data_IF_242104369471
#
_entry.id   IF_242104369471
#
_cell.length_a   1.000
_cell.length_b   1.000
_cell.length_c   1.000
_cell.angle_alpha   90.00
_cell.angle_beta   90.00
_cell.angle_gamma   90.00
#
_symmetry.space_group_name_H-M   'P 1'
#
loop_
_entity.id
_entity.type
_entity.pdbx_description
1 polymer ?
#
# COMPACT_ATOMS: atom_id res chain seq x y z
N UNK A 1 3.29 -29.84 18.15
CA UNK A 1 3.02 -29.05 17.45
C UNK A 1 3.17 -27.14 17.16
N UNK A 2 3.91 -26.92 16.53
CA UNK A 2 4.24 -25.82 16.93
C UNK A 2 3.17 -24.75 16.55
N UNK A 3 2.87 -23.58 17.18
CA UNK A 3 2.01 -22.26 16.69
C UNK A 3 1.86 -22.38 15.41
N UNK A 4 2.86 -21.89 14.49
CA UNK A 4 2.07 -21.97 12.99
C UNK A 4 1.70 -23.53 12.66
N UNK A 5 1.94 -24.39 12.75
CA UNK A 5 1.44 -25.60 12.17
C UNK A 5 0.41 -25.97 13.08
N UNK A 6 -0.16 -25.32 14.17
CA UNK A 6 -1.52 -25.45 14.86
C UNK A 6 -2.53 -24.48 13.84
N UNK A 7 -2.10 -23.06 14.01
CA UNK A 7 -2.59 -22.21 13.16
C UNK A 7 -2.96 -22.87 11.76
N UNK A 8 -2.18 -23.04 10.97
CA UNK A 8 -2.13 -23.84 10.01
C UNK A 8 -3.33 -25.22 9.49
N UNK A 9 -2.79 -25.68 11.20
CA UNK A 9 -4.32 -27.23 10.81
C UNK A 9 -5.71 -26.49 10.98
N UNK A 10 -5.96 -25.36 12.08
CA UNK A 10 -6.85 -24.64 11.92
C UNK A 10 -7.85 -24.10 10.56
N UNK A 11 -7.19 -23.50 10.04
CA UNK A 11 -7.60 -22.85 8.35
C UNK A 11 -7.66 -24.30 7.71
N UNK A 12 -7.16 -25.16 7.32
CA UNK A 12 -6.82 -25.78 6.85
C UNK A 12 -8.07 -27.16 6.94
N UNK A 13 -8.31 -27.44 8.48
CA UNK A 13 -9.55 -28.35 8.47
C UNK A 13 -10.85 -27.36 9.66
N UNK A 14 -11.42 -26.76 8.86
CA UNK A 14 -12.17 -25.88 9.87
C UNK A 14 -13.46 -26.78 9.71
N UNK A 15 -13.88 -26.94 11.23
CA UNK A 15 -15.13 -27.55 11.12
C UNK A 15 -14.59 -29.00 11.81
N UNK A 16 -13.74 -29.53 12.16
CA UNK A 16 -13.03 -30.56 12.49
C UNK A 16 -12.92 -30.56 14.01
N UNK A 17 -13.43 -31.60 14.56
CA UNK A 17 -13.88 -32.75 14.53
C UNK A 17 -15.49 -32.28 14.30
N UNK A 18 -15.96 -31.07 14.80
CA UNK A 18 -17.31 -30.51 14.64
C UNK A 18 -17.17 -28.86 14.96
N UNK A 19 -18.37 -28.19 14.55
CA UNK A 19 -17.97 -26.53 14.66
C UNK A 19 -18.25 -26.18 15.91
N UNK A 20 -18.54 -26.75 17.04
CA UNK A 20 -18.07 -26.33 18.32
C UNK A 20 -17.01 -26.72 18.96
N UNK A 21 -16.41 -27.59 18.69
CA UNK A 21 -14.80 -27.78 19.18
C UNK A 21 -14.10 -27.19 18.55
N UNK A 22 -13.53 -26.93 16.91
CA UNK A 22 -13.16 -26.18 15.83
C UNK A 22 -13.45 -24.72 16.76
N UNK A 23 -14.17 -24.25 16.39
CA UNK A 23 -14.33 -22.44 17.40
C UNK A 23 -13.72 -22.53 18.36
N UNK A 24 -13.80 -23.48 19.68
CA UNK A 24 -13.13 -23.33 21.48
C UNK A 24 -12.12 -23.44 20.87
N UNK A 25 -11.23 -24.65 19.87
CA UNK A 25 -9.57 -24.50 19.63
C UNK A 25 -9.54 -23.14 18.52
N UNK A 26 -10.14 -22.32 18.11
CA UNK A 26 -9.56 -21.39 17.35
C UNK A 26 -9.76 -20.27 18.41
N UNK A 27 -10.80 -20.49 19.78
CA UNK A 27 -10.72 -19.21 20.92
C UNK A 27 -9.10 -19.24 21.18
N UNK A 28 -9.12 -20.60 21.71
CA UNK A 28 -7.82 -21.02 23.07
C UNK A 28 -6.59 -20.93 22.44
N UNK A 29 -6.62 -20.73 21.38
CA UNK A 29 -5.33 -20.66 20.07
C UNK A 29 -4.89 -18.75 20.15
N UNK A 30 -5.93 -18.25 19.68
CA UNK A 30 -6.19 -16.76 20.01
C UNK A 30 -6.13 -16.14 21.33
N UNK A 31 -6.40 -16.64 22.37
CA UNK A 31 -6.23 -16.19 23.90
C UNK A 31 -4.51 -16.39 24.11
N UNK A 32 -3.69 -17.72 23.44
CA UNK A 32 -2.66 -18.04 23.52
C UNK A 32 -1.67 -16.68 23.18
N UNK A 33 -1.84 -16.68 21.80
CA UNK A 33 -1.10 -15.70 21.02
C UNK A 33 -1.01 -14.15 21.56
N UNK A 34 -2.31 -13.95 22.60
CA UNK A 34 -2.73 -12.53 22.96
C UNK A 34 -3.22 -11.54 21.62
N UNK A 35 -4.00 -12.43 20.35
CA UNK A 35 -4.39 -11.62 19.14
C UNK A 35 -5.60 -10.58 19.65
N UNK A 36 -5.67 -9.75 19.40
CA UNK A 36 -6.47 -8.42 20.02
C UNK A 36 -7.77 -8.37 18.78
N UNK A 37 -7.79 -9.20 17.99
CA UNK A 37 -8.25 -9.02 16.55
C UNK A 37 -10.35 -8.93 16.98
N UNK A 38 -10.58 -8.27 17.31
CA UNK A 38 -11.94 -7.87 17.94
C UNK A 38 -13.08 -8.47 16.79
N UNK A 39 -12.53 -8.01 15.25
CA UNK A 39 -13.38 -9.00 14.44
C UNK A 39 -13.61 -10.62 14.84
N UNK A 40 -12.61 -11.21 15.02
CA UNK A 40 -12.32 -12.49 15.52
C UNK A 40 -13.46 -13.08 16.42
N UNK A 41 -13.26 -12.32 17.61
CA UNK A 41 -13.50 -12.58 18.59
C UNK A 41 -15.16 -12.06 18.21
N UNK A 42 -15.89 -10.91 18.06
CA UNK A 42 -17.03 -10.99 17.46
C UNK A 42 -17.79 -12.54 16.28
N UNK A 43 -17.29 -13.16 15.90
CA UNK A 43 -17.32 -14.22 15.03
C UNK A 43 -17.34 -15.38 15.90
N UNK A 44 -16.31 -15.87 16.91
CA UNK A 44 -16.44 -16.42 17.65
C UNK A 44 -17.52 -16.64 18.54
N UNK A 45 -17.93 -15.64 18.95
CA UNK A 45 -19.91 -15.33 19.94
C UNK A 45 -20.60 -15.65 19.07
N UNK A 46 -20.77 -14.92 17.82
CA UNK A 46 -21.74 -14.93 16.78
C UNK A 46 -21.80 -17.13 16.72
N UNK A 47 -20.69 -18.07 16.74
CA UNK A 47 -20.70 -18.73 16.21
C UNK A 47 -21.53 -19.85 17.00
N UNK A 48 -21.21 -19.58 18.84
CA UNK A 48 -21.38 -19.93 19.58
C UNK A 48 -23.04 -19.99 20.03
N UNK A 49 -23.28 -18.75 19.66
CA UNK A 49 -25.07 -18.40 19.71
C UNK A 49 -25.61 -19.25 18.74
N UNK A 50 -25.48 -18.99 17.75
CA UNK A 50 -25.65 -19.39 15.96
C UNK A 50 -25.88 -20.69 15.07
N UNK A 51 -24.54 -21.19 15.68
CA UNK A 51 -23.79 -22.58 14.88
C UNK A 51 -23.34 -21.66 13.94
N UNK A 52 -23.28 -22.45 12.76
CA UNK A 52 -22.21 -22.47 11.27
C UNK A 52 -23.28 -21.49 10.40
N UNK A 53 -24.41 -21.13 10.78
CA UNK A 53 -25.28 -20.20 10.18
C UNK A 53 -24.37 -18.87 9.92
N UNK A 54 -24.96 -18.29 8.61
CA UNK A 54 -24.51 -17.34 7.93
C UNK A 54 -23.21 -16.81 7.50
N UNK A 55 -22.02 -18.28 7.27
CA UNK A 55 -21.11 -17.72 6.46
C UNK A 55 -20.17 -17.22 7.46
N UNK A 56 -20.81 -17.49 8.67
CA UNK A 56 -19.66 -17.25 10.22
C UNK A 56 -18.34 -17.60 10.14
N UNK A 57 -17.91 -19.00 10.05
CA UNK A 57 -17.28 -19.77 9.83
C UNK A 57 -16.00 -19.51 8.90
N UNK A 58 -16.49 -19.00 7.44
CA UNK A 58 -16.23 -18.82 6.39
C UNK A 58 -15.12 -17.65 6.47
N UNK A 59 -15.69 -16.96 7.09
CA UNK A 59 -15.32 -15.36 7.63
C UNK A 59 -14.29 -15.55 8.87
N UNK A 60 -14.10 -16.33 9.76
CA UNK A 60 -13.36 -16.97 11.06
C UNK A 60 -12.31 -17.29 10.28
N UNK A 61 -12.51 -18.10 9.14
CA UNK A 61 -11.34 -19.02 8.55
C UNK A 61 -10.22 -18.11 7.63
N UNK A 62 -10.71 -16.84 6.69
CA UNK A 62 -10.36 -16.00 6.06
C UNK A 62 -9.70 -14.94 7.19
N UNK A 63 -10.26 -14.73 8.24
CA UNK A 63 -9.68 -13.47 9.59
C UNK A 63 -8.32 -14.86 9.80
N UNK A 64 -8.37 -15.97 10.17
CA UNK A 64 -7.46 -16.91 10.09
C UNK A 64 -6.36 -17.16 9.52
N UNK A 65 -6.48 -17.04 7.81
CA UNK A 65 -5.48 -17.07 7.07
C UNK A 65 -4.90 -15.43 6.82
N UNK A 66 -5.42 -14.53 6.84
CA UNK A 66 -4.92 -12.75 6.95
C UNK A 66 -4.17 -12.87 8.35
N UNK A 67 -4.37 -13.78 9.57
CA UNK A 67 -3.53 -13.59 10.84
C UNK A 67 -2.33 -14.69 10.27
N UNK A 68 -2.46 -15.35 9.67
CA UNK A 68 -1.53 -16.42 9.31
C UNK A 68 -0.66 -15.80 8.35
N UNK A 69 -0.87 -15.25 7.03
CA UNK A 69 -0.06 -14.61 6.21
C UNK A 69 0.58 -13.27 7.19
N UNK A 70 0.21 -12.42 7.88
CA UNK A 70 0.66 -11.44 8.85
C UNK A 70 1.41 -12.06 9.55
N UNK A 71 1.81 -13.43 10.12
CA UNK A 71 2.45 -13.74 11.38
C UNK A 71 3.46 -14.95 10.76
N UNK A 72 3.23 -15.16 9.61
CA UNK A 72 4.23 -16.09 9.00
C UNK A 72 4.47 -16.40 7.63
N UNK A 73 3.70 -15.88 6.80
CA UNK A 73 3.78 -15.66 5.58
C UNK A 73 4.39 -14.51 5.68
N UNK A 74 6.14 -14.12 6.09
CA UNK A 74 6.75 -13.07 5.68
C UNK A 74 6.38 -13.30 4.05
N UNK A 75 5.62 -12.09 3.34
CA UNK A 75 5.73 -11.65 2.32
C UNK A 75 7.52 -11.16 2.68
N UNK A 76 8.01 -11.59 1.67
CA UNK A 76 9.39 -10.74 1.77
C UNK A 76 9.31 -9.93 0.55
N UNK A 77 8.72 -8.81 1.65
CA UNK A 77 8.68 -7.35 0.97
C UNK A 77 10.57 -7.68 -0.09
N UNK A 78 10.66 -7.66 -0.99
CA UNK A 78 12.01 -7.63 -0.72
C UNK A 78 12.86 -6.56 -0.43
N UNK A 79 13.64 -6.40 0.36
CA UNK A 79 14.43 -5.30 0.70
C UNK A 79 14.52 -4.09 0.26
N UNK A 80 14.30 -2.97 0.67
CA UNK A 80 14.01 -1.73 -0.21
C UNK A 80 15.82 -1.81 -0.91
N UNK A 81 15.69 -2.13 -2.04
CA UNK A 81 16.82 -1.84 -2.72
C UNK A 81 17.53 -0.53 -2.54
N UNK A 82 18.49 -0.59 -1.86
CA UNK A 82 19.06 0.80 -1.29
C UNK A 82 19.38 1.81 -3.13
N UNK A 83 18.35 1.92 -3.63
CA UNK A 83 17.95 2.80 -4.82
C UNK A 83 17.31 4.12 -4.24
N UNK A 84 18.60 5.26 -4.31
CA UNK A 84 18.18 6.12 -3.89
C UNK A 84 17.07 7.15 -5.06
N UNK A 85 15.91 6.54 -5.33
CA UNK A 85 15.28 6.53 -5.95
C UNK A 85 13.67 7.26 -5.65
N UNK A 86 13.19 7.90 -6.51
CA UNK A 86 11.33 8.29 -6.19
C UNK A 86 11.14 8.22 -7.81
N UNK A 87 10.11 7.31 -7.51
CA UNK A 87 9.18 7.30 -8.83
C UNK A 87 8.01 8.18 -9.01
N UNK A 88 8.08 8.26 -10.31
CA UNK A 88 7.04 9.57 -10.63
C UNK A 88 5.85 9.11 -11.18
N UNK A 89 5.07 8.50 -11.02
CA UNK A 89 3.64 8.01 -12.11
C UNK A 89 2.79 9.40 -12.37
N UNK A 90 2.74 9.81 -13.89
CA UNK A 90 2.35 10.89 -14.04
C UNK A 90 1.26 10.90 -15.31
N UNK A 91 0.69 11.68 -15.78
CA UNK A 91 0.10 11.56 -17.55
C UNK A 91 1.49 11.51 -18.11
N UNK A 92 1.54 10.85 -19.12
CA UNK A 92 2.50 11.61 -20.05
C UNK A 92 1.60 12.37 -21.48
N UNK A 93 2.02 13.64 -21.33
CA UNK A 93 1.76 14.39 -22.06
C UNK A 93 2.87 15.94 -22.29
N UNK A 94 2.86 16.36 -23.71
CA UNK A 94 3.93 17.84 -23.72
C UNK A 94 3.25 18.75 -22.56
N UNK A 95 2.17 18.60 -21.44
CA UNK A 95 1.96 19.88 -20.68
C UNK A 95 2.61 19.27 -19.14
N UNK A 96 2.38 17.65 -18.88
CA UNK A 96 2.92 17.21 -17.91
C UNK A 96 4.24 16.80 -18.08
N UNK A 97 4.81 17.09 -19.10
CA UNK A 97 6.74 17.15 -18.90
C UNK A 97 7.27 17.81 -18.97
N UNK A 98 6.21 19.46 -19.09
CA UNK A 98 7.31 20.46 -18.33
C UNK A 98 7.23 20.33 -16.75
N UNK A 99 5.72 20.13 -16.55
CA UNK A 99 6.16 19.95 -14.87
C UNK A 99 7.24 18.96 -14.33
N UNK A 100 7.19 17.84 -15.21
CA UNK A 100 8.71 16.37 -14.84
C UNK A 100 10.15 17.63 -14.78
N UNK A 101 10.25 17.73 -16.00
CA UNK A 101 11.28 18.33 -16.37
C UNK A 101 11.97 19.76 -15.43
N UNK A 102 11.05 20.42 -15.44
CA UNK A 102 11.10 21.97 -14.63
C UNK A 102 10.79 21.55 -13.17
N UNK A 103 9.99 20.78 -12.24
CA UNK A 103 9.63 21.04 -11.20
C UNK A 103 10.05 19.61 -10.59
N UNK A 104 9.52 18.47 -10.74
CA UNK A 104 9.71 16.95 -10.41
C UNK A 104 11.41 16.65 -10.29
N UNK A 105 11.91 16.36 -11.71
CA UNK A 105 13.46 15.89 -11.49
C UNK A 105 13.82 17.28 -10.59
N UNK A 106 14.19 18.41 -10.85
CA UNK A 106 15.03 19.07 -9.79
C UNK A 106 14.98 18.93 -8.90
N UNK A 107 13.81 18.80 -8.20
CA UNK A 107 13.27 18.91 -6.54
C UNK A 107 13.94 17.66 -6.14
N UNK A 108 13.48 16.29 -6.85
CA UNK A 108 13.97 15.61 -6.14
C UNK A 108 15.92 14.84 -6.52
N UNK A 109 16.58 15.71 -7.92
CA UNK A 109 17.72 15.56 -7.63
C UNK A 109 18.54 16.39 -6.76
N UNK A 110 17.63 17.52 -6.28
CA UNK A 110 17.84 18.90 -5.32
C UNK A 110 18.73 18.02 -3.76
N UNK A 111 17.20 16.81 -3.35
CA UNK A 111 17.53 16.33 -2.46
C UNK A 111 18.38 14.54 -2.42
N UNK A 112 19.48 14.84 -3.46
CA UNK A 112 20.43 13.62 -4.02
C UNK A 112 19.29 12.70 -4.16
N UNK A 113 18.34 12.55 -4.65
CA UNK A 113 17.74 11.28 -5.68
C UNK A 113 17.28 11.60 -6.70
N UNK A 114 17.06 9.84 -7.20
CA UNK A 114 17.63 9.53 -8.63
C UNK A 114 15.60 10.02 -9.08
N UNK A 115 15.14 10.66 -9.81
CA UNK A 115 13.94 11.05 -10.45
C UNK A 115 13.87 9.22 -11.37
N UNK A 116 12.55 8.74 -11.36
CA UNK A 116 12.45 7.78 -12.16
C UNK A 116 10.96 7.63 -12.46
N UNK A 117 11.14 7.83 -14.01
CA UNK A 117 9.61 7.90 -14.67
C UNK A 117 10.10 6.55 -15.70
N UNK A 118 9.05 5.53 -15.68
CA UNK A 118 8.85 4.65 -16.58
C UNK A 118 9.30 4.80 -18.13
N UNK A 119 8.94 5.54 -18.74
CA UNK A 119 9.05 5.93 -20.42
C UNK A 119 10.62 5.78 -20.39
N UNK A 120 11.35 6.65 -19.43
CA UNK A 120 12.72 7.16 -19.43
C UNK A 120 13.25 5.66 -19.48
N UNK A 121 13.14 4.37 -19.32
CA UNK A 121 13.84 3.16 -19.08
C UNK A 121 13.35 2.35 -20.28
N UNK A 122 14.57 1.60 -20.36
CA UNK A 122 14.50 0.97 -21.71
C UNK A 122 14.62 -0.56 -21.12
N UNK A 123 13.29 -1.71 -21.21
CA UNK A 123 13.54 -2.92 -20.33
C UNK A 123 13.25 -4.27 -21.72
N UNK A 124 13.37 -5.40 -21.13
CA UNK A 124 12.85 -6.30 -21.87
C UNK A 124 11.65 -6.97 -20.98
N UNK A 125 10.66 -7.14 -20.96
CA UNK A 125 9.80 -7.97 -19.98
C UNK A 125 8.31 -7.57 -20.03
N UNK A 126 7.27 -7.67 -19.11
CA UNK A 126 6.17 -7.10 -18.88
C UNK A 126 6.03 -5.27 -18.14
N UNK A 127 5.98 -4.59 -18.72
CA UNK A 127 5.43 -3.50 -18.22
C UNK A 127 5.03 -3.35 -16.56
N UNK A 128 4.11 -3.99 -16.65
CA UNK A 128 3.60 -3.91 -14.93
C UNK A 128 4.70 -4.44 -14.17
N UNK A 129 5.27 -5.58 -15.06
CA UNK A 129 6.23 -6.19 -13.62
C UNK A 129 7.41 -5.25 -13.36
N UNK A 130 7.72 -4.59 -14.73
CA UNK A 130 8.93 -3.25 -14.14
C UNK A 130 8.47 -2.23 -13.60
N UNK A 131 7.71 -1.73 -13.98
CA UNK A 131 6.45 -0.96 -13.36
C UNK A 131 6.41 -1.05 -11.16
N UNK A 132 6.00 -2.34 -11.23
CA UNK A 132 5.63 -3.10 -10.10
C UNK A 132 7.36 -3.11 -9.14
N UNK A 133 8.35 -3.60 -9.64
CA UNK A 133 9.81 -3.68 -9.44
C UNK A 133 10.26 -1.92 -8.97
N UNK A 134 10.19 -1.48 -10.10
CA UNK A 134 10.52 0.14 -9.73
C UNK A 134 10.11 0.74 -8.54
N UNK A 135 8.42 0.76 -8.62
CA UNK A 135 7.82 1.31 -7.59
C UNK A 135 8.62 0.62 -6.17
N UNK A 136 8.70 -0.40 -6.10
CA UNK A 136 8.80 -1.44 -4.92
C UNK A 136 10.30 -1.13 -4.44
N UNK A 137 11.32 -0.54 -5.61
CA UNK A 137 12.47 0.05 -4.97
C UNK A 137 12.70 1.56 -4.68
N UNK A 138 11.48 2.17 -4.62
CA UNK A 138 11.34 3.67 -4.67
C UNK A 138 11.67 3.75 -3.09
N UNK A 139 12.16 5.09 -2.31
CA UNK A 139 12.01 5.22 -1.09
C UNK A 139 10.40 5.86 -1.31
N UNK A 140 10.28 6.80 -2.03
CA UNK A 140 8.90 7.06 -2.72
C UNK A 140 8.38 6.70 -3.79
N UNK A 141 6.85 6.98 -4.04
CA UNK A 141 6.23 7.28 -5.01
C UNK A 141 5.86 8.76 -5.04
N UNK A 142 5.64 9.57 -6.23
CA UNK A 142 4.68 10.68 -6.43
C UNK A 142 3.80 10.63 -7.78
N UNK A 143 2.63 10.40 -7.33
CA UNK A 143 1.30 10.27 -8.51
C UNK A 143 0.60 11.54 -8.35
N UNK A 144 1.33 12.04 -10.33
CA UNK A 144 0.37 13.07 -10.49
C UNK A 144 -0.97 12.65 -10.93
N UNK A 145 -2.17 13.11 -10.52
CA UNK A 145 -3.76 12.70 -10.33
C UNK A 145 -4.11 13.61 -11.46
N UNK A 146 -3.64 14.66 -12.26
CA UNK A 146 -3.87 15.31 -13.10
C UNK A 146 -4.08 14.73 -14.47
N UNK A 147 -5.11 15.05 -14.79
CA UNK A 147 -5.88 13.70 -16.18
C UNK A 147 -6.21 12.42 -15.87
N UNK A 148 -6.46 12.54 -14.49
CA UNK A 148 -7.27 10.88 -14.27
C UNK A 148 -6.64 9.93 -14.67
N UNK A 149 -5.49 9.88 -15.06
CA UNK A 149 -5.04 8.61 -16.00
C UNK A 149 -5.12 7.48 -14.65
N UNK A 150 -5.88 6.39 -15.23
CA UNK A 150 -6.19 5.00 -14.05
C UNK A 150 -4.98 4.21 -13.72
N UNK A 151 -4.06 4.16 -14.91
CA UNK A 151 -2.33 3.72 -14.58
C UNK A 151 -1.67 4.45 -12.97
N UNK A 152 -1.67 5.98 -13.26
CA UNK A 152 -1.38 6.51 -12.17
C UNK A 152 -1.94 6.30 -10.83
N UNK A 153 -3.36 5.96 -10.95
CA UNK A 153 -4.25 5.40 -9.99
C UNK A 153 -3.78 3.80 -9.13
N UNK A 154 -3.66 2.98 -10.62
CA UNK A 154 -2.59 2.05 -9.98
C UNK A 154 -1.37 2.14 -9.41
N UNK A 155 -0.72 2.63 -9.52
CA UNK A 155 0.67 2.70 -9.55
C UNK A 155 0.62 3.42 -7.83
N UNK A 156 -0.29 4.19 -7.44
CA UNK A 156 -0.35 4.52 -6.32
C UNK A 156 -1.13 3.47 -5.50
N UNK A 157 -2.04 2.42 -6.12
CA UNK A 157 -2.88 1.84 -5.27
C UNK A 157 -1.80 0.57 -4.72
N UNK A 158 -0.65 0.09 -5.66
CA UNK A 158 0.77 -0.70 -5.52
C UNK A 158 1.38 0.26 -4.18
N UNK A 159 1.67 1.24 -4.12
CA UNK A 159 2.49 1.95 -2.95
C UNK A 159 1.59 2.10 -1.77
N UNK A 160 0.28 2.26 -1.98
CA UNK A 160 -0.40 2.05 -0.59
C UNK A 160 -0.60 0.78 0.03
N UNK A 161 -0.77 -0.69 -0.67
CA UNK A 161 -0.47 -1.58 -0.87
C UNK A 161 0.44 -1.85 0.03
N UNK A 162 1.40 -1.19 -0.72
CA UNK A 162 2.81 -1.98 -0.11
C UNK A 162 2.81 -0.92 1.55
N UNK A 163 2.45 -0.03 1.72
CA UNK A 163 2.10 0.87 2.98
C UNK A 163 1.80 -0.24 3.64
N UNK A 164 0.56 -0.64 3.55
CA UNK A 164 -0.06 -1.71 4.81
C UNK A 164 0.15 -2.91 4.81
N UNK A 165 1.46 -3.27 4.14
CA UNK A 165 2.67 -4.15 4.43
C UNK A 165 3.63 -3.90 5.41
N UNK A 166 3.40 -2.66 5.78
CA UNK A 166 4.73 -2.36 6.57
C UNK A 166 5.85 -1.90 5.48
N UNK A 167 5.94 -2.25 4.57
CA UNK A 167 6.88 -1.21 3.32
C UNK A 167 7.28 0.18 3.41
N UNK A 168 8.22 0.65 3.59
CA UNK A 168 8.46 2.06 4.39
C UNK A 168 8.02 3.06 3.31
N UNK A 169 8.45 2.78 1.99
CA UNK A 169 7.91 3.25 1.07
C UNK A 169 6.70 4.81 1.06
N UNK A 170 7.05 5.70 0.91
CA UNK A 170 6.33 7.17 0.76
C UNK A 170 5.51 7.45 -0.04
N UNK A 171 3.71 7.62 -0.23
CA UNK A 171 3.12 7.65 -0.84
C UNK A 171 2.67 9.38 -0.99
N UNK A 172 3.08 10.19 -1.87
CA UNK A 172 3.06 11.78 -2.22
C UNK A 172 1.93 11.25 -3.41
N UNK A 173 0.97 12.73 -3.03
CA UNK A 173 0.01 13.15 -4.05
C UNK A 173 -0.52 13.92 -4.45
N UNK A 174 -0.28 14.68 -5.88
CA UNK A 174 -0.35 15.62 -6.20
C UNK A 174 -0.97 16.31 -7.35
N UNK A 175 -1.83 17.22 -7.93
CA UNK A 175 -2.54 17.50 -8.61
C UNK A 175 -2.81 18.86 -9.08
N UNK A 176 -2.54 18.93 -11.04
CA UNK A 176 -2.95 20.39 -10.87
C UNK A 176 -4.29 21.02 -10.33
N UNK A 177 -4.41 22.37 -9.82
CA UNK A 177 -5.22 22.62 -9.13
C UNK A 177 -6.77 23.30 -10.12
N UNK A 178 -6.23 23.71 -11.06
CA UNK A 178 -7.67 23.99 -12.12
C UNK A 178 -8.37 22.59 -12.45
N UNK A 179 -7.25 21.65 -12.58
CA UNK A 179 -7.60 20.28 -13.00
C UNK A 179 -8.79 19.68 -11.67
N UNK A 180 -8.05 20.13 -10.53
CA UNK A 180 -8.93 19.82 -9.40
C UNK A 180 -10.21 20.05 -9.20
N UNK A 181 -10.80 20.87 -9.28
CA UNK A 181 -11.51 22.36 -9.21
C UNK A 181 -12.62 22.34 -10.48
N UNK A 182 -11.74 21.58 -11.56
CA UNK A 182 -12.90 21.19 -12.59
C UNK A 182 -13.44 20.24 -13.02
N UNK A 183 -12.43 19.04 -12.96
CA UNK A 183 -12.57 17.81 -13.13
C UNK A 183 -12.93 16.64 -11.56
N UNK A 184 -12.01 17.17 -11.03
CA UNK A 184 -11.85 16.63 -9.59
C UNK A 184 -11.12 15.13 -9.64
N UNK A 185 -10.12 15.01 -8.90
CA UNK A 185 -9.83 13.44 -8.70
C UNK A 185 -10.91 12.26 -8.09
N UNK A 186 -10.59 11.16 -8.43
CA UNK A 186 -11.20 9.91 -7.63
C UNK A 186 -11.78 9.73 -7.02
N UNK A 187 -12.95 9.41 -6.33
CA UNK A 187 -13.56 9.76 -4.77
C UNK A 187 -12.37 8.86 -3.81
N UNK A 188 -11.94 7.33 -4.17
CA UNK A 188 -11.17 6.96 -3.16
C UNK A 188 -9.96 7.79 -3.03
N UNK A 189 -9.18 8.77 -3.71
CA UNK A 189 -8.08 9.66 -2.57
C UNK A 189 -8.62 11.25 -2.50
N UNK A 190 -9.46 11.29 -2.89
CA UNK A 190 -10.38 12.55 -3.07
C UNK A 190 -10.14 13.38 -0.91
N UNK A 191 -10.04 12.08 0.01
CA UNK A 191 -9.90 13.03 1.54
C UNK A 191 -8.65 12.72 1.87
N UNK A 192 -7.03 12.72 0.59
CA UNK A 192 -6.13 12.33 1.17
C UNK A 192 -5.36 13.78 0.89
N UNK A 193 -4.58 13.91 1.60
CA UNK A 193 -3.59 15.26 1.39
C UNK A 193 -2.72 15.22 0.21
N UNK A 194 -3.37 16.03 -0.48
CA UNK A 194 -2.93 16.22 -2.40
C UNK A 194 -2.36 17.48 -2.21
N UNK A 195 -1.19 17.64 -2.73
CA UNK A 195 -0.61 18.79 -3.16
C UNK A 195 -0.64 19.12 -4.35
N UNK A 196 -2.21 20.24 -4.12
CA UNK A 196 -2.73 20.91 -5.37
C UNK A 196 -1.73 22.84 -5.37
N UNK A 197 -1.19 22.22 -7.27
CA UNK A 197 0.05 23.26 -7.40
C UNK A 197 -0.70 24.08 -9.00
N UNK A 198 -0.31 25.41 -8.95
CA UNK A 198 -1.07 26.25 -10.02
C UNK A 198 0.07 26.40 -10.85
N UNK A 199 1.61 26.17 -10.78
CA UNK A 199 2.39 26.44 -11.66
C UNK A 199 3.67 25.09 -11.43
N UNK A 200 4.56 25.28 -12.00
CA UNK A 200 5.86 24.17 -11.73
C UNK A 200 6.53 24.87 -10.52
N UNK A 201 6.85 26.34 -10.86
CA UNK A 201 7.04 27.17 -9.36
C UNK A 201 6.55 26.46 -7.82
N UNK A 202 5.05 26.49 -7.90
CA UNK A 202 4.71 26.62 -6.90
C UNK A 202 5.12 24.84 -6.55
N UNK A 203 4.59 23.72 -7.52
CA UNK A 203 4.94 22.59 -7.25
C UNK A 203 6.32 22.77 -6.82
N UNK A 204 7.08 23.15 -7.19
CA UNK A 204 8.77 22.66 -6.66
C UNK A 204 8.70 23.45 -5.72
N UNK A 205 8.31 24.53 -4.80
CA UNK A 205 8.09 24.72 -3.76
C UNK A 205 7.24 23.61 -2.46
N UNK A 206 5.90 23.69 -3.12
CA UNK A 206 4.89 22.22 -2.20
C UNK A 206 6.00 20.90 -1.91
N UNK A 207 6.30 20.87 -2.91
CA UNK A 207 6.93 19.35 -3.28
C UNK A 207 8.45 19.19 -2.26
N UNK A 208 9.03 20.17 -2.54
CA UNK A 208 10.58 20.21 -1.67
C UNK A 208 10.82 20.38 -0.11
N UNK A 209 9.24 20.97 0.22
CA UNK A 209 8.98 20.89 1.68
C UNK A 209 8.62 19.32 1.91
N UNK A 210 7.59 18.68 1.10
CA UNK A 210 6.86 17.35 1.72
C UNK A 210 7.81 16.22 1.51
N UNK A 211 8.99 16.39 0.59
CA UNK A 211 9.74 15.54 0.46
C UNK A 211 10.84 15.81 1.62
N UNK A 212 11.11 16.33 2.12
CA UNK A 212 11.95 17.12 3.30
C UNK A 212 11.10 16.54 4.15
N UNK A 213 10.14 17.00 4.60
CA UNK A 213 9.17 16.60 5.63
C UNK A 213 9.24 14.49 6.06
N UNK A 214 8.82 14.05 4.77
CA UNK A 214 8.34 12.61 4.59
C UNK A 214 9.70 11.63 4.43
N UNK A 215 10.73 12.22 4.35
CA UNK A 215 12.16 11.31 3.91
C UNK A 215 13.09 11.25 4.69
N UNK A 216 12.32 12.77 5.70
CA UNK A 216 14.20 13.16 6.81
C UNK A 216 14.30 11.47 7.88
N UNK A 217 15.30 11.85 7.56
CA UNK A 217 16.08 10.35 7.95
C UNK A 217 16.05 10.03 9.41
N UNK A 218 16.07 11.29 10.05
CA UNK A 218 15.99 11.23 11.19
C UNK A 218 14.85 11.26 12.30
N UNK A 219 13.85 10.93 11.88
CA UNK A 219 12.57 10.55 12.53
C UNK A 219 11.92 9.27 12.43
N UNK A 220 12.55 8.56 12.12
CA UNK A 220 12.33 7.08 11.84
C UNK A 220 12.76 6.49 13.09
N UNK A 221 12.34 6.75 14.15
CA UNK A 221 12.61 5.76 15.66
C UNK A 221 11.41 5.37 16.18
#
# INVERSE_FOLDING_TARGET
MTEKERLKNLIDNPKQPNVSEWVYEVEAFLDEINEPDTEAWVLIDKIKLHGAAFNHCENLVALLRQLYRRKYDKVSIPPISKRNQIFVAMMFSPETDVAYETAYKPVIQSLDYVAMRIDEKQFNGSIIGEITTEITDSVALIADLTGNRGGVYYEAGIARGLQLCNHPIKLILTCQRSFFDSEKVHFDVSGDNIILYDSADDLSQKLSLRLKVVLDKENAT
#
